data_IF_780608204798
#
_entry.id   IF_780608204798
#
_cell.length_a   1.000
_cell.length_b   1.000
_cell.length_c   1.000
_cell.angle_alpha   90.00
_cell.angle_beta   90.00
_cell.angle_gamma   90.00
#
_symmetry.space_group_name_H-M   'P 1'
#
loop_
_entity.id
_entity.type
_entity.pdbx_description
1 polymer ?
#
# COMPACT_ATOMS: atom_id res chain seq x y z
N UNK A 1 1.94 0.57 17.05
CA UNK A 1 1.41 1.52 16.14
C UNK A 1 2.09 1.61 15.21
N UNK A 2 1.21 1.70 14.15
CA UNK A 2 1.54 1.72 12.70
C UNK A 2 2.45 2.54 12.09
N UNK A 3 3.59 2.51 11.66
CA UNK A 3 4.15 3.47 10.36
C UNK A 3 3.76 4.09 9.26
N UNK A 4 3.73 5.53 9.60
CA UNK A 4 3.18 6.22 8.43
C UNK A 4 4.02 6.01 7.04
N UNK A 5 2.96 5.72 6.44
CA UNK A 5 3.11 5.55 4.78
C UNK A 5 3.16 6.71 4.16
N UNK A 6 4.21 7.34 3.52
CA UNK A 6 4.14 8.33 1.98
C UNK A 6 4.93 8.15 1.21
N UNK A 7 3.21 8.10 -0.08
CA UNK A 7 3.60 7.78 -1.66
C UNK A 7 3.46 8.93 -2.18
N UNK A 8 4.73 9.01 -2.88
CA UNK A 8 4.99 10.36 -3.24
C UNK A 8 4.47 10.24 -5.33
N UNK A 9 3.68 11.02 -6.26
CA UNK A 9 3.75 10.33 -7.35
C UNK A 9 4.47 12.30 -8.17
N UNK A 10 5.43 12.46 -8.46
CA UNK A 10 6.32 13.43 -8.62
C UNK A 10 5.71 14.01 -10.22
N UNK A 11 5.21 13.49 -11.03
CA UNK A 11 4.48 13.64 -12.35
C UNK A 11 3.54 13.68 -12.07
N UNK A 12 2.75 13.93 -10.88
CA UNK A 12 1.18 14.18 -10.43
C UNK A 12 1.32 15.30 -9.34
N UNK A 13 2.21 15.66 -9.40
CA UNK A 13 2.47 17.10 -8.29
C UNK A 13 1.77 16.23 -6.86
N UNK A 14 1.35 15.49 -6.17
CA UNK A 14 0.89 14.36 -5.69
C UNK A 14 1.70 13.42 -4.54
N UNK A 15 1.06 14.04 -3.08
CA UNK A 15 1.53 12.99 -2.18
C UNK A 15 0.28 12.56 -1.69
N UNK A 16 0.46 11.24 -1.40
CA UNK A 16 -0.53 10.43 -0.14
C UNK A 16 -0.42 9.73 1.52
N UNK A 17 -0.56 10.61 1.90
CA UNK A 17 -0.26 10.02 3.67
C UNK A 17 -1.13 8.72 4.26
N UNK A 18 -0.91 7.96 4.71
CA UNK A 18 -1.36 6.61 4.84
C UNK A 18 -1.06 6.67 6.81
N UNK A 19 -1.62 7.24 7.45
CA UNK A 19 -1.44 6.77 8.90
C UNK A 19 -2.44 5.57 9.28
N UNK A 20 -2.07 4.60 10.08
CA UNK A 20 -2.94 3.59 11.12
C UNK A 20 -3.44 4.17 12.38
N UNK A 21 -5.14 4.07 12.21
CA UNK A 21 -5.18 4.79 13.27
C UNK A 21 -6.36 3.34 13.99
N UNK A 22 -5.63 2.63 14.84
CA UNK A 22 -6.97 1.70 15.29
C UNK A 22 -6.84 0.76 14.00
N UNK A 23 -8.72 0.73 13.62
CA UNK A 23 -9.13 0.18 12.30
C UNK A 23 -9.72 0.73 11.63
N UNK A 24 -9.02 2.08 11.42
CA UNK A 24 -8.99 2.96 9.89
C UNK A 24 -7.08 3.54 9.88
N UNK A 25 -7.88 3.90 8.81
CA UNK A 25 -6.24 4.39 7.81
C UNK A 25 -6.62 6.12 7.81
N UNK A 26 -5.88 6.60 8.19
CA UNK A 26 -6.19 8.57 8.53
C UNK A 26 -5.21 8.66 7.12
N UNK A 27 -5.85 9.04 6.28
CA UNK A 27 -5.11 9.64 4.73
C UNK A 27 -5.46 10.74 4.21
N UNK A 28 -4.09 11.29 4.25
CA UNK A 28 -4.02 12.95 3.85
C UNK A 28 -3.89 13.01 2.04
N UNK A 29 -4.56 13.64 1.32
CA UNK A 29 -3.86 13.70 -0.28
C UNK A 29 -3.40 15.43 0.02
N UNK A 30 -2.71 15.06 -0.93
CA UNK A 30 -1.79 16.65 -0.44
C UNK A 30 -1.26 16.54 -2.58
N UNK A 31 -2.15 17.77 -2.91
CA UNK A 31 -1.81 18.16 -4.28
C UNK A 31 -1.46 19.68 -4.79
N UNK A 32 -0.26 19.10 -5.47
CA UNK A 32 0.37 20.51 -5.56
C UNK A 32 -0.08 21.18 -7.28
N UNK A 33 -0.13 22.42 -7.54
CA UNK A 33 -0.25 22.55 -8.59
C UNK A 33 -0.32 24.14 -8.45
N UNK A 34 -1.55 25.03 -9.02
CA UNK A 34 -1.63 26.74 -9.20
C UNK A 34 -1.83 26.64 -7.68
N UNK A 35 -2.77 25.38 -6.77
CA UNK A 35 -2.93 26.20 -5.45
C UNK A 35 -2.55 24.68 -5.06
N UNK A 36 -1.95 24.61 -3.73
CA UNK A 36 -2.13 23.77 -2.73
C UNK A 36 -3.21 23.06 -2.18
N UNK A 37 -4.01 22.08 -2.65
CA UNK A 37 -5.16 21.08 -2.58
C UNK A 37 -4.92 19.99 -0.87
N UNK A 38 -5.54 20.49 -0.01
CA UNK A 38 -5.08 18.90 0.73
C UNK A 38 -6.50 18.48 0.70
N UNK A 39 -6.56 17.19 1.57
CA UNK A 39 -7.74 16.15 1.50
C UNK A 39 -8.04 15.62 2.24
N UNK A 40 -8.80 15.57 3.72
CA UNK A 40 -8.54 14.36 4.61
C UNK A 40 -9.77 13.26 4.47
N UNK A 41 -9.13 11.98 4.51
CA UNK A 41 -10.22 11.00 5.07
C UNK A 41 -10.11 10.02 5.60
N UNK A 42 -10.98 9.25 6.32
CA UNK A 42 -10.48 8.08 7.03
C UNK A 42 -10.93 7.28 5.83
N UNK A 43 -10.30 5.88 5.87
CA UNK A 43 -10.43 4.67 5.31
C UNK A 43 -10.19 3.25 5.91
N UNK A 44 -11.36 2.59 5.94
CA UNK A 44 -11.29 1.10 6.52
C UNK A 44 -10.18 0.20 6.33
N UNK A 45 -9.50 0.01 7.42
CA UNK A 45 -7.92 -0.68 7.02
C UNK A 45 -8.01 -2.11 6.50
N UNK A 46 -9.23 -2.64 6.47
CA UNK A 46 -9.24 -3.86 5.81
C UNK A 46 -9.70 -4.22 4.47
N UNK A 47 -10.18 -3.11 4.01
CA UNK A 47 -10.84 -2.80 2.34
C UNK A 47 -9.43 -1.75 1.98
N UNK A 48 -8.54 -1.25 2.19
CA UNK A 48 -6.99 -0.88 1.99
C UNK A 48 -6.12 -1.90 2.28
N UNK A 49 -6.04 -2.69 2.93
CA UNK A 49 -5.48 -3.77 2.66
C UNK A 49 -6.02 -4.84 1.40
N UNK A 50 -7.26 -5.12 1.68
CA UNK A 50 -7.94 -5.89 0.26
C UNK A 50 -7.12 -5.55 -1.20
N UNK A 51 -7.85 -4.31 -1.26
CA UNK A 51 -6.82 -3.04 -2.50
C UNK A 51 -5.81 -3.16 -2.67
N UNK A 52 -4.85 -3.04 -1.52
CA UNK A 52 -3.51 -3.06 -1.82
C UNK A 52 -2.77 -3.95 -2.32
N UNK A 53 -3.36 -5.26 -1.52
CA UNK A 53 -3.10 -7.01 -2.20
C UNK A 53 -3.41 -7.46 -3.12
N UNK A 54 -4.59 -6.91 -4.06
CA UNK A 54 -5.32 -7.44 -5.30
C UNK A 54 -4.59 -6.12 -6.31
N UNK A 55 -4.22 -5.25 -6.08
CA UNK A 55 -2.98 -4.25 -6.79
C UNK A 55 -1.56 -4.92 -6.76
N UNK A 56 -1.28 -5.37 -6.22
CA UNK A 56 0.28 -6.07 -5.94
C UNK A 56 0.20 -7.33 -7.15
N UNK A 57 -0.95 -8.30 -6.76
CA UNK A 57 -1.40 -9.65 -7.23
C UNK A 57 -0.82 -9.06 -8.85
N UNK A 58 -2.04 -8.36 -9.08
CA UNK A 58 -2.73 -7.96 -10.69
C UNK A 58 -0.87 -7.28 -11.19
N UNK A 59 0.11 -6.31 -10.65
CA UNK A 59 1.36 -5.95 -11.05
C UNK A 59 2.05 -7.17 -11.25
N UNK A 60 2.48 -7.81 -10.45
CA UNK A 60 3.09 -9.03 -10.29
C UNK A 60 2.62 -10.19 -11.50
N UNK A 61 1.47 -10.23 -11.56
CA UNK A 61 0.83 -11.29 -12.95
C UNK A 61 1.31 -10.16 -14.13
N UNK A 62 1.12 -9.14 -14.27
CA UNK A 62 1.58 -8.32 -15.44
C UNK A 62 2.78 -7.72 -15.64
N UNK A 63 3.69 -8.47 -14.83
CA UNK A 63 5.22 -8.44 -14.53
C UNK A 63 5.87 -9.79 -15.32
N UNK A 64 5.08 -10.52 -14.95
CA UNK A 64 5.33 -12.33 -15.22
C UNK A 64 4.60 -12.44 -16.43
N UNK A 65 3.72 -12.25 -16.79
CA UNK A 65 2.79 -12.29 -18.20
C UNK A 65 4.06 -11.47 -19.58
N UNK A 66 4.63 -10.38 -18.89
CA UNK A 66 5.64 -9.81 -20.22
C UNK A 66 7.14 -10.29 -19.84
N UNK A 67 7.29 -11.24 -19.02
CA UNK A 67 8.55 -11.79 -18.80
C UNK A 67 9.14 -11.20 -18.31
N UNK A 68 9.09 -9.96 -17.50
CA UNK A 68 10.17 -9.80 -16.57
C UNK A 68 10.17 -10.47 -15.36
N UNK A 69 9.92 -11.11 -14.47
CA UNK A 69 9.72 -12.26 -13.35
C UNK A 69 9.26 -13.52 -13.78
N UNK A 70 9.45 -14.61 -13.17
CA UNK A 70 9.34 -15.85 -13.13
C UNK A 70 8.10 -16.27 -12.01
N UNK A 71 7.62 -17.48 -11.92
CA UNK A 71 6.43 -17.62 -11.21
C UNK A 71 7.06 -18.13 -9.54
N UNK A 72 8.22 -18.19 -9.47
CA UNK A 72 8.75 -18.28 -8.05
C UNK A 72 9.13 -17.41 -7.74
N UNK A 73 9.79 -16.56 -8.17
CA UNK A 73 9.91 -14.87 -7.75
C UNK A 73 8.79 -14.27 -7.21
N UNK A 74 7.57 -14.33 -8.36
CA UNK A 74 6.39 -13.81 -7.48
C UNK A 74 5.80 -14.48 -6.28
N UNK A 75 6.09 -16.12 -6.50
CA UNK A 75 5.68 -16.44 -5.06
C UNK A 75 6.56 -15.98 -3.73
N UNK A 76 7.77 -15.86 -4.14
CA UNK A 76 8.55 -15.67 -2.66
C UNK A 76 8.86 -14.48 -2.47
N UNK A 77 8.45 -13.23 -3.35
CA UNK A 77 7.82 -11.97 -3.22
C UNK A 77 6.51 -11.89 -2.32
N UNK A 78 5.52 -12.38 -3.14
CA UNK A 78 4.00 -12.22 -2.40
C UNK A 78 4.28 -12.91 -0.48
N UNK A 79 4.99 -14.28 -1.25
CA UNK A 79 5.34 -15.12 0.54
C UNK A 79 5.86 -14.03 1.37
N UNK A 80 6.75 -13.41 1.05
CA UNK A 80 7.47 -12.50 2.11
C UNK A 80 6.64 -11.24 2.74
N UNK A 81 6.04 -10.51 1.66
CA UNK A 81 5.08 -9.32 1.64
C UNK A 81 4.04 -9.78 2.08
N UNK A 82 3.25 -10.65 2.62
CA UNK A 82 2.05 -11.17 3.12
C UNK A 82 2.19 -12.07 4.18
N UNK A 83 3.11 -12.85 4.25
CA UNK A 83 3.07 -13.33 5.67
C UNK A 83 3.97 -12.93 6.84
N UNK A 84 5.40 -11.25 6.78
CA UNK A 84 5.39 -10.44 7.79
C UNK A 84 4.40 -9.77 8.34
N UNK A 85 3.07 -10.15 8.30
CA UNK A 85 1.91 -9.33 9.62
C UNK A 85 1.69 -10.56 9.95
N UNK A 86 1.88 -11.62 10.22
CA UNK A 86 1.64 -12.82 11.22
C UNK A 86 2.53 -12.88 12.57
N UNK A 87 3.84 -12.05 12.38
CA UNK A 87 4.38 -12.61 13.70
C UNK A 87 4.38 -11.16 14.58
N UNK A 88 2.55 -10.33 14.49
CA UNK A 88 3.01 -10.03 15.81
C UNK A 88 2.08 -9.99 16.51
N UNK A 89 1.55 -11.21 16.54
CA UNK A 89 0.61 -12.05 17.96
C UNK A 89 1.41 -13.33 18.19
N UNK A 90 2.16 -13.49 19.13
CA UNK A 90 2.67 -14.51 19.80
C UNK A 90 2.02 -14.02 21.06
N UNK A 91 1.14 -15.09 21.70
CA UNK A 91 0.35 -15.30 23.07
C UNK A 91 1.29 -16.30 24.33
N UNK A 92 1.91 -15.28 25.24
CA UNK A 92 2.03 -16.20 26.41
C UNK A 92 2.64 -14.64 27.57
#
# INVERSE_FOLDING_TARGET
MGQKISIDFPESWMIVDLMPVGSEISCTLRKFGDSCEHKHFELDKLQVLGVLRDFINKVMELAMDKGYIRLEEKDEFLGTALTSHASIVSPA
#
